data_IF_776626414959
#
_entry.id   IF_776626414959
#
_cell.length_a   1.000
_cell.length_b   1.000
_cell.length_c   1.000
_cell.angle_alpha   90.00
_cell.angle_beta   90.00
_cell.angle_gamma   90.00
#
_symmetry.space_group_name_H-M   'P 1'
#
loop_
_entity.id
_entity.type
_entity.pdbx_description
1 polymer ?
#
# COMPACT_ATOMS: atom_id res chain seq x y z
N UNK A 1 5.55 -13.57 -7.30
CA UNK A 1 5.35 -12.76 -6.08
C UNK A 1 5.56 -11.36 -5.93
N UNK A 2 4.30 -10.90 -5.46
CA UNK A 2 4.29 -9.04 -5.07
C UNK A 2 5.04 -8.67 -3.89
N UNK A 3 5.41 -7.50 -3.98
CA UNK A 3 6.27 -7.18 -3.33
C UNK A 3 5.68 -5.71 -2.80
N UNK A 4 5.40 -5.08 -1.44
CA UNK A 4 4.37 -3.85 -0.99
C UNK A 4 5.52 -3.43 -0.08
N UNK A 5 6.62 -2.20 -0.97
CA UNK A 5 7.09 -1.48 0.39
C UNK A 5 6.69 -0.44 0.74
N UNK A 6 6.66 -0.31 2.11
CA UNK A 6 5.80 0.91 2.61
C UNK A 6 6.60 1.79 3.66
N UNK A 7 6.65 3.13 3.41
CA UNK A 7 7.68 3.89 3.99
C UNK A 7 6.31 5.14 5.18
N UNK A 8 7.01 5.86 5.49
CA UNK A 8 6.44 6.38 6.88
C UNK A 8 5.40 6.26 7.92
N UNK A 9 5.73 5.00 8.22
CA UNK A 9 5.57 4.36 9.68
C UNK A 9 7.18 4.60 10.71
N UNK A 10 6.72 4.26 11.77
CA UNK A 10 7.65 4.49 12.83
C UNK A 10 7.89 3.34 13.84
N UNK A 11 8.70 2.76 14.75
CA UNK A 11 8.48 1.79 15.59
C UNK A 11 7.84 1.39 16.68
N UNK A 12 6.92 2.62 16.79
CA UNK A 12 5.43 2.40 17.44
C UNK A 12 4.54 2.09 16.96
N UNK A 13 4.35 1.92 15.68
CA UNK A 13 2.85 1.50 14.94
C UNK A 13 2.90 0.21 14.53
N UNK A 14 3.44 -0.77 15.29
CA UNK A 14 3.81 -1.96 15.33
C UNK A 14 1.78 -2.84 14.79
N UNK A 15 1.31 -2.09 15.83
CA UNK A 15 -0.75 -2.85 15.36
C UNK A 15 -0.54 -2.47 13.89
N UNK A 16 -0.68 -0.80 13.59
CA UNK A 16 -0.90 -0.78 12.78
C UNK A 16 -0.46 -1.58 11.48
N UNK A 17 0.92 -1.63 11.75
CA UNK A 17 1.69 -2.26 10.52
C UNK A 17 1.36 -4.06 10.23
N UNK A 18 0.81 -4.42 11.32
CA UNK A 18 0.29 -5.94 11.29
C UNK A 18 -1.27 -5.83 10.66
N UNK A 19 -1.66 -5.04 11.12
CA UNK A 19 -3.45 -4.89 10.30
C UNK A 19 -3.19 -4.47 8.57
N UNK A 20 -2.67 -3.37 8.35
CA UNK A 20 -2.06 -3.16 7.16
C UNK A 20 -1.53 -4.26 6.17
N UNK A 21 -0.96 -5.02 7.17
CA UNK A 21 -0.10 -6.51 5.76
C UNK A 21 -1.25 -7.19 6.03
N UNK A 22 -1.96 -7.58 7.03
CA UNK A 22 -2.97 -8.51 7.08
C UNK A 22 -4.10 -8.29 5.82
N UNK A 23 -4.44 -7.22 5.93
CA UNK A 23 -5.17 -6.26 4.89
C UNK A 23 -4.95 -6.73 3.19
N UNK A 24 -3.69 -6.26 2.86
CA UNK A 24 -3.11 -6.38 1.66
C UNK A 24 -2.59 -7.61 1.45
N UNK A 25 -2.20 -8.70 2.50
CA UNK A 25 -2.40 -10.02 2.12
C UNK A 25 -3.64 -10.97 1.49
N UNK A 26 -4.36 -10.54 2.42
CA UNK A 26 -6.23 -10.82 2.39
C UNK A 26 -6.51 -10.41 0.83
N UNK A 27 -6.62 -9.21 0.42
CA UNK A 27 -6.71 -8.41 -1.30
C UNK A 27 -6.27 -9.30 -1.98
N UNK A 28 -4.76 -9.74 -2.36
CA UNK A 28 -3.89 -10.16 -2.52
C UNK A 28 -4.58 -11.35 -3.31
N UNK A 29 -4.85 -12.34 -2.11
CA UNK A 29 -5.21 -13.75 -1.90
C UNK A 29 -6.62 -13.62 -3.02
N UNK A 30 -7.12 -12.87 -2.17
CA UNK A 30 -8.67 -12.66 -2.80
C UNK A 30 -9.14 -12.48 -4.30
N UNK A 31 -8.14 -11.32 -4.42
CA UNK A 31 -8.95 -10.43 -5.95
C UNK A 31 -7.64 -11.13 -7.00
N UNK A 32 -6.59 -11.34 -6.84
CA UNK A 32 -5.52 -11.91 -7.82
C UNK A 32 -5.22 -13.15 -7.67
N UNK A 33 -5.66 -14.18 -7.17
CA UNK A 33 -5.93 -16.01 -6.97
C UNK A 33 -4.22 -16.21 -6.40
N UNK A 34 -3.88 -15.33 -5.78
CA UNK A 34 -1.98 -15.92 -4.83
C UNK A 34 -2.56 -17.03 -4.19
N UNK A 35 -1.72 -18.27 -4.34
CA UNK A 35 -2.38 -19.53 -3.94
C UNK A 35 -2.08 -19.58 -2.26
N UNK A 36 -1.13 -18.34 -1.80
CA UNK A 36 -0.84 -18.06 -0.27
C UNK A 36 -1.24 -16.79 0.05
N UNK A 37 -1.54 -16.67 1.64
CA UNK A 37 -1.56 -15.50 1.84
C UNK A 37 -0.32 -14.93 2.05
N UNK A 38 0.77 -15.30 2.48
CA UNK A 38 2.50 -15.44 2.22
C UNK A 38 2.90 -14.93 1.19
N UNK A 39 2.16 -15.27 0.14
CA UNK A 39 2.81 -14.99 -1.35
C UNK A 39 2.79 -13.44 -1.93
N UNK A 40 2.75 -12.78 -0.75
CA UNK A 40 2.36 -11.24 -0.81
C UNK A 40 3.09 -10.85 0.32
N UNK A 41 4.59 -10.07 0.08
CA UNK A 41 5.48 -9.72 0.75
C UNK A 41 5.25 -8.24 1.38
N UNK A 42 4.92 -7.70 2.66
CA UNK A 42 5.06 -6.55 2.89
C UNK A 42 5.84 -6.37 3.48
N UNK A 43 6.63 -5.16 2.99
CA UNK A 43 7.61 -4.71 4.45
C UNK A 43 7.45 -2.88 4.49
N UNK A 44 7.98 -3.04 6.16
CA UNK A 44 7.74 -1.56 6.44
C UNK A 44 9.06 -1.24 6.32
N UNK A 45 9.59 -0.06 6.16
CA UNK A 45 11.12 1.00 6.18
C UNK A 45 11.11 2.07 7.06
N UNK A 46 11.21 1.66 8.73
CA UNK A 46 11.13 2.46 9.38
C UNK A 46 11.75 3.46 9.56
N UNK A 47 11.62 4.70 9.71
CA UNK A 47 12.67 5.72 10.37
C UNK A 47 12.91 6.31 11.34
N UNK A 48 13.85 6.43 12.11
CA UNK A 48 13.96 6.68 13.47
C UNK A 48 14.21 8.52 13.91
N UNK A 49 13.91 8.45 12.86
CA UNK A 49 14.07 10.30 12.31
C UNK A 49 12.59 10.68 12.66
N UNK A 50 11.38 10.00 12.60
CA UNK A 50 10.13 10.59 12.50
C UNK A 50 9.62 9.95 13.61
N UNK A 51 8.86 11.19 14.04
CA UNK A 51 7.94 10.69 15.50
C UNK A 51 6.29 9.96 14.63
N UNK A 52 5.81 9.35 14.98
CA UNK A 52 4.25 8.82 15.13
C UNK A 52 3.13 10.48 15.20
N UNK A 53 2.88 10.13 13.74
CA UNK A 53 2.34 11.69 13.73
C UNK A 53 1.69 11.31 12.22
N UNK A 54 -0.17 11.65 12.64
CA UNK A 54 -0.98 11.33 11.09
C UNK A 54 -0.31 12.48 9.93
N UNK A 55 0.32 13.44 9.87
CA UNK A 55 0.78 14.28 9.37
C UNK A 55 1.88 13.95 8.36
N UNK A 56 2.29 12.76 8.67
CA UNK A 56 3.49 12.13 8.11
C UNK A 56 3.36 11.12 6.84
N UNK A 57 3.34 11.47 5.60
CA UNK A 57 3.13 10.64 4.29
C UNK A 57 3.52 9.29 4.45
N UNK A 58 2.42 8.56 4.30
CA UNK A 58 2.78 7.36 4.81
C UNK A 58 2.95 6.39 2.57
N UNK A 59 3.36 6.22 2.47
CA UNK A 59 4.13 5.50 0.61
C UNK A 59 4.09 4.22 0.97
N UNK A 60 3.32 3.33 -0.31
CA UNK A 60 3.66 2.28 -0.43
C UNK A 60 4.19 1.85 -2.39
N UNK A 61 5.43 1.15 -2.51
CA UNK A 61 5.72 0.90 -3.73
C UNK A 61 5.41 -0.60 -3.95
N UNK A 62 4.61 -0.89 -5.37
CA UNK A 62 4.20 -2.21 -5.16
C UNK A 62 4.84 -2.65 -6.24
N UNK A 63 5.37 -3.45 -5.92
CA UNK A 63 6.76 -5.16 -7.22
C UNK A 63 5.45 -5.98 -7.18
N UNK A 64 5.42 -6.03 -9.05
CA UNK A 64 5.28 -7.66 -9.24
C UNK A 64 5.52 -7.91 -10.81
N UNK A 65 6.32 -9.10 -10.76
CA UNK A 65 6.44 -9.35 -12.28
C UNK A 65 4.75 -9.65 -12.86
N UNK A 66 4.01 -9.61 -12.55
CA UNK A 66 2.41 -9.45 -13.53
C UNK A 66 2.33 -8.23 -13.90
N UNK A 67 3.13 -7.18 -13.74
CA UNK A 67 2.36 -5.68 -13.84
C UNK A 67 2.98 -5.22 -15.52
N UNK A 68 3.66 -6.33 -15.92
CA UNK A 68 3.96 -6.19 -17.57
C UNK A 68 3.02 -6.85 -18.47
N UNK A 69 2.09 -7.72 -17.27
CA UNK A 69 1.28 -8.42 -18.16
C UNK A 69 -0.09 -7.29 -18.01
N UNK A 70 -0.21 -6.66 -16.86
CA UNK A 70 -1.71 -5.79 -16.81
C UNK A 70 -1.67 -4.54 -17.75
N UNK A 71 -2.82 -4.11 -17.92
CA UNK A 71 -2.90 -2.70 -18.27
C UNK A 71 -2.77 -1.67 -17.30
N UNK A 72 -2.66 -0.40 -17.83
CA UNK A 72 -3.09 0.36 -16.60
C UNK A 72 -3.98 0.41 -15.62
N UNK A 73 -5.29 0.70 -16.47
CA UNK A 73 -6.15 0.43 -14.99
C UNK A 73 -6.02 -0.64 -14.07
N UNK A 74 -5.77 -1.94 -14.69
CA UNK A 74 -5.34 -3.31 -13.48
C UNK A 74 -4.21 -2.86 -12.58
N UNK A 75 -3.10 -2.07 -13.15
CA UNK A 75 -2.05 -1.45 -12.22
C UNK A 75 -2.60 -0.60 -11.09
N UNK A 76 -3.74 0.38 -11.49
CA UNK A 76 -4.33 1.02 -10.85
C UNK A 76 -5.07 0.31 -9.40
N UNK A 77 -5.98 -1.00 -9.69
CA UNK A 77 -6.61 -1.43 -9.12
C UNK A 77 -5.85 -2.42 -8.42
N UNK A 78 -4.32 -2.43 -8.32
CA UNK A 78 -3.82 -3.08 -7.40
C UNK A 78 -3.29 -2.03 -6.15
N UNK A 79 -2.71 -1.04 -6.90
CA UNK A 79 -2.65 0.31 -6.19
C UNK A 79 -3.57 0.67 -5.10
N UNK A 80 -4.45 0.65 -5.88
CA UNK A 80 -6.01 1.22 -4.98
C UNK A 80 -6.41 -0.12 -3.30
N UNK A 81 -5.86 -1.22 -3.74
CA UNK A 81 -6.25 -1.75 -2.73
C UNK A 81 -5.18 -1.73 -1.73
N UNK A 82 -3.95 -1.60 -1.59
CA UNK A 82 -2.86 -0.63 -0.90
C UNK A 82 -3.44 0.37 -0.29
N UNK A 83 -3.66 0.96 -1.41
CA UNK A 83 -3.53 2.68 -0.52
C UNK A 83 -5.06 3.17 0.23
N UNK A 84 -6.06 1.66 -0.14
CA UNK A 84 -7.21 1.55 0.85
C UNK A 84 -6.59 0.53 2.25
N UNK A 85 -5.87 -0.23 2.40
CA UNK A 85 -5.64 -0.44 3.56
C UNK A 85 -4.54 0.39 4.34
N UNK A 86 -3.65 1.23 3.57
CA UNK A 86 -3.29 1.95 4.28
C UNK A 86 -3.91 3.27 5.23
N UNK A 87 -5.13 3.28 4.32
CA UNK A 87 -6.28 4.56 4.66
C UNK A 87 -7.16 3.76 5.91
N UNK A 88 -7.45 2.62 5.59
CA UNK A 88 -8.65 2.14 7.04
C UNK A 88 -7.54 1.54 8.45
N UNK A 89 -6.12 1.62 8.11
CA UNK A 89 -5.40 0.74 9.16
C UNK A 89 -4.29 1.80 9.66
N UNK A 90 -3.48 2.48 8.83
CA UNK A 90 -2.57 3.59 9.42
C UNK A 90 -2.75 4.59 9.75
N UNK A 91 -3.73 5.22 10.20
CA UNK A 91 -4.03 6.78 10.99
C UNK A 91 -3.26 7.61 10.23
N UNK A 92 -2.39 8.01 9.30
CA UNK A 92 -1.87 9.11 8.61
C UNK A 92 -2.87 9.97 7.53
N UNK A 93 -3.15 10.83 7.41
CA UNK A 93 -4.00 11.41 6.70
C UNK A 93 -4.02 11.44 5.16
N UNK A 94 -2.57 11.05 4.82
CA UNK A 94 -1.56 10.99 3.35
C UNK A 94 -1.21 10.15 2.72
N UNK A 95 -1.73 8.68 2.40
CA UNK A 95 -1.61 7.26 2.24
C UNK A 95 -1.46 7.71 0.26
N UNK A 96 -0.46 7.15 -0.12
CA UNK A 96 0.01 6.66 -1.56
C UNK A 96 0.46 5.32 -1.78
N UNK A 97 -0.05 4.73 -2.84
CA UNK A 97 0.80 3.80 -3.70
C UNK A 97 1.10 3.61 -5.04
N UNK A 98 1.79 3.32 -5.55
CA UNK A 98 2.43 3.76 -6.81
C UNK A 98 3.05 2.36 -7.37
N UNK A 99 2.97 1.80 -8.73
CA UNK A 99 3.87 0.65 -9.48
C UNK A 99 5.17 1.95 -9.87
N UNK A 100 6.35 0.79 -9.19
CA UNK A 100 7.85 1.71 -9.67
C UNK A 100 7.83 1.77 -11.78
N UNK A 101 7.98 2.55 -12.23
CA UNK A 101 8.37 2.60 -13.68
C UNK A 101 7.20 2.74 -14.69
N UNK A 102 5.52 2.93 -13.71
CA UNK A 102 4.49 2.64 -14.68
C UNK A 102 4.07 4.66 -14.26
N UNK A 103 3.31 5.31 -14.98
CA UNK A 103 2.53 6.48 -15.00
C UNK A 103 1.07 5.88 -13.83
N UNK A 104 1.09 5.93 -12.95
CA UNK A 104 0.29 5.30 -11.90
C UNK A 104 0.13 5.83 -10.55
N UNK A 105 -0.13 6.49 -10.40
CA UNK A 105 -0.07 7.18 -8.47
C UNK A 105 -1.64 7.42 -8.11
N UNK A 106 -2.24 6.36 -6.91
CA UNK A 106 -3.13 6.46 -6.18
C UNK A 106 -3.05 6.67 -5.24
N UNK A 107 -3.92 7.59 -4.83
CA UNK A 107 -4.04 8.16 -3.61
C UNK A 107 -3.73 10.23 -3.49
N UNK A 108 -3.17 10.29 -2.40
CA UNK A 108 -3.20 12.05 -1.82
C UNK A 108 -3.61 12.56 -0.88
N UNK A 109 -3.57 13.79 -0.83
CA UNK A 109 -4.28 14.88 0.13
C UNK A 109 -5.73 14.50 0.19
N UNK A 110 -6.42 14.43 1.51
CA UNK A 110 -7.88 14.10 1.88
C UNK A 110 -8.67 15.04 1.32
N UNK A 111 -8.48 16.09 0.35
CA UNK A 111 -9.11 16.98 0.06
C UNK A 111 -9.57 17.00 -1.33
N UNK A 112 -8.96 15.79 -2.01
CA UNK A 112 -10.13 15.38 -3.50
C UNK A 112 -9.92 13.82 -3.58
N UNK A 113 -11.25 14.02 -3.15
CA UNK A 113 -12.18 13.07 -3.32
C UNK A 113 -12.29 12.69 -4.26
N UNK A 114 -12.20 11.37 -5.20
CA UNK A 114 -12.80 10.97 -6.84
C UNK A 114 -14.12 10.96 -6.65
N UNK A 115 -14.43 11.98 -7.47
CA UNK A 115 -16.18 12.11 -7.94
C UNK A 115 -16.38 10.03 -8.02
N UNK A 116 -17.48 9.57 -7.20
CA UNK A 116 -18.09 8.42 -6.96
C UNK A 116 -18.49 7.89 -8.76
#
# INVERSE_FOLDING_TARGET
MPIVDVTGFTADEVPQMKAIRHAVQTAFQKRWSFERLDTTTVNFLTDPSIETSPDIHAMARVYTMQFINMTEEQRDEVCWEVQRALEEHGGHTFNEAFPPGYKSICGGWKEGRRPD
#
